data_IF_891463791536
#
_entry.id   IF_891463791536
#
_cell.length_a   1.000
_cell.length_b   1.000
_cell.length_c   1.000
_cell.angle_alpha   90.00
_cell.angle_beta   90.00
_cell.angle_gamma   90.00
#
_symmetry.space_group_name_H-M   'P 1'
#
loop_
_entity.id
_entity.type
_entity.pdbx_description
1 polymer ?
#
# COMPACT_ATOMS: atom_id res chain seq x y z
N UNK A 1 6.81 3.19 10.69
CA UNK A 1 7.01 2.49 9.15
C UNK A 1 5.63 3.13 8.23
N UNK A 2 5.60 3.62 7.10
CA UNK A 2 4.60 4.02 6.18
C UNK A 2 3.77 2.58 5.73
N UNK A 3 2.70 2.33 5.48
CA UNK A 3 1.47 1.81 4.96
C UNK A 3 2.22 1.46 3.67
N UNK A 4 2.60 2.11 2.85
CA UNK A 4 3.46 2.06 1.70
C UNK A 4 4.47 0.61 1.52
N UNK A 5 5.35 0.58 2.70
CA UNK A 5 6.29 -0.30 3.06
C UNK A 5 6.08 -1.73 3.05
N UNK A 6 4.15 -2.41 3.13
CA UNK A 6 3.78 -3.18 3.97
C UNK A 6 3.57 -4.30 2.27
N UNK A 7 2.73 -3.24 1.49
CA UNK A 7 2.59 -3.91 0.45
C UNK A 7 4.04 -4.41 -0.78
N UNK A 8 4.33 -3.28 -0.61
CA UNK A 8 5.25 -3.08 -1.90
C UNK A 8 6.58 -3.56 -1.42
N UNK A 9 7.14 -4.12 -2.66
CA UNK A 9 8.41 -4.89 -2.96
C UNK A 9 9.45 -3.39 -1.90
N UNK A 10 10.16 -3.52 -0.81
CA UNK A 10 11.29 -2.56 -0.41
C UNK A 10 12.34 -2.28 -0.95
N UNK A 11 12.68 -2.46 -2.25
CA UNK A 11 13.72 -2.33 -2.95
C UNK A 11 12.99 -1.56 -4.35
N UNK A 12 11.63 -1.35 -3.97
CA UNK A 12 10.79 -0.20 -5.16
C UNK A 12 10.83 1.00 -5.05
N UNK A 13 11.27 1.27 -5.51
CA UNK A 13 11.50 2.98 -5.29
C UNK A 13 10.36 3.87 -6.15
N UNK A 14 8.86 3.45 -5.71
CA UNK A 14 7.70 4.10 -7.01
C UNK A 14 7.31 4.82 -6.20
N UNK A 15 6.78 6.08 -6.62
CA UNK A 15 5.66 7.18 -5.96
C UNK A 15 4.21 6.45 -6.30
N UNK A 16 3.75 5.69 -5.33
CA UNK A 16 2.42 5.29 -5.48
C UNK A 16 1.33 6.36 -5.56
N UNK A 17 1.47 7.61 -5.61
CA UNK A 17 0.45 8.72 -6.34
C UNK A 17 0.84 8.99 -7.88
N UNK A 18 1.86 8.55 -7.91
CA UNK A 18 2.50 8.78 -9.50
C UNK A 18 1.91 7.85 -10.51
N UNK A 19 2.02 6.76 -10.48
CA UNK A 19 1.97 5.63 -11.18
C UNK A 19 1.41 4.57 -10.49
N UNK A 20 0.97 3.39 -11.64
CA UNK A 20 0.18 1.88 -11.24
C UNK A 20 1.40 1.13 -10.40
N UNK A 21 1.28 0.52 -9.55
CA UNK A 21 1.97 -0.51 -8.30
C UNK A 21 1.41 -1.43 -8.50
N UNK A 22 1.21 -2.74 -9.33
CA UNK A 22 0.87 -3.66 -9.59
C UNK A 22 2.01 -4.35 -9.93
N UNK A 23 3.09 -4.09 -10.72
CA UNK A 23 4.34 -4.41 -10.71
C UNK A 23 5.26 -4.55 -9.78
N UNK A 24 4.98 -3.97 -8.57
CA UNK A 24 5.87 -3.72 -7.40
C UNK A 24 5.17 -4.49 -6.29
N UNK A 25 4.87 -4.99 -6.22
CA UNK A 25 4.11 -5.61 -5.07
C UNK A 25 4.72 -7.12 -4.72
N UNK A 26 4.99 -7.09 -3.37
CA UNK A 26 5.39 -8.18 -2.89
C UNK A 26 5.03 -9.43 -2.75
N UNK A 27 6.26 -10.69 -3.69
CA UNK A 27 4.73 -12.09 -3.89
C UNK A 27 4.19 -12.72 -2.47
N UNK A 28 5.34 -11.89 -1.28
CA UNK A 28 4.62 -12.12 0.54
C UNK A 28 4.68 -10.89 1.11
N UNK A 29 3.68 -10.20 1.18
CA UNK A 29 3.59 -9.07 1.54
C UNK A 29 3.10 -9.18 2.96
N UNK A 30 4.23 -8.20 3.83
CA UNK A 30 4.24 -8.27 5.26
C UNK A 30 3.21 -7.62 5.69
N UNK A 31 1.97 -7.49 6.32
CA UNK A 31 0.97 -6.57 6.22
C UNK A 31 0.71 -5.84 7.75
N UNK A 32 2.17 -6.38 8.59
CA UNK A 32 2.24 -5.84 9.75
C UNK A 32 1.77 -7.06 10.61
N UNK A 33 3.06 -6.39 11.85
CA UNK A 33 3.07 -7.03 12.96
C UNK A 33 1.63 -7.93 13.69
N UNK A 34 0.65 -6.92 14.07
CA UNK A 34 -0.54 -7.13 14.21
C UNK A 34 -1.35 -8.20 13.12
N UNK A 35 -1.28 -8.41 12.21
CA UNK A 35 -1.69 -9.20 11.18
C UNK A 35 -1.02 -10.31 10.86
N UNK A 36 -0.01 -10.95 11.29
CA UNK A 36 1.02 -11.55 11.06
C UNK A 36 0.88 -12.40 13.15
N UNK A 37 0.52 -12.04 13.73
CA UNK A 37 0.74 -12.19 15.19
C UNK A 37 -0.84 -12.90 15.04
N UNK A 38 -1.60 -12.04 14.48
CA UNK A 38 -3.06 -12.74 15.26
C UNK A 38 -3.57 -14.21 13.51
N UNK A 39 -2.67 -13.73 12.67
CA UNK A 39 -2.52 -15.11 12.00
C UNK A 39 -2.34 -16.64 12.50
N UNK A 40 -0.88 -16.18 12.93
CA UNK A 40 -0.15 -16.92 13.83
C UNK A 40 -1.38 -17.52 14.98
N UNK A 41 -1.89 -16.44 15.90
CA UNK A 41 -2.45 -16.98 16.80
C UNK A 41 -3.75 -17.70 16.74
N UNK A 42 -4.82 -17.48 15.75
CA UNK A 42 -6.21 -17.80 15.51
C UNK A 42 -5.84 -19.55 14.44
N UNK A 43 -4.21 -19.59 14.27
CA UNK A 43 -3.88 -21.22 13.31
C UNK A 43 -4.50 -21.05 12.18
N UNK A 44 -4.87 -20.60 11.28
CA UNK A 44 -5.18 -20.18 10.19
C UNK A 44 -4.80 -21.28 9.20
N UNK A 45 -5.79 -22.17 8.15
CA UNK A 45 -5.23 -23.12 7.01
C UNK A 45 -4.82 -22.23 6.41
N UNK A 46 -3.78 -22.40 6.12
CA UNK A 46 -2.63 -21.61 4.95
C UNK A 46 -3.24 -20.86 3.71
N UNK A 47 -4.33 -21.39 3.16
CA UNK A 47 -5.48 -21.08 2.22
C UNK A 47 -6.06 -20.23 2.89
N UNK A 48 -6.79 -19.51 4.09
CA UNK A 48 -7.26 -19.42 4.49
C UNK A 48 -6.27 -17.28 4.82
N UNK A 49 -5.33 -17.57 5.24
CA UNK A 49 -4.26 -16.66 5.62
C UNK A 49 -3.97 -16.01 4.10
N UNK A 50 -3.44 -16.81 3.06
CA UNK A 50 -3.53 -16.58 1.92
C UNK A 50 -4.27 -15.96 0.92
N UNK A 51 -5.96 -16.20 1.30
CA UNK A 51 -7.02 -15.56 0.86
C UNK A 51 -7.09 -14.27 0.98
N UNK A 52 -7.49 -13.95 2.56
CA UNK A 52 -7.19 -12.78 3.75
C UNK A 52 -6.38 -11.99 2.95
N UNK A 53 -4.80 -12.41 3.07
CA UNK A 53 -3.81 -11.47 2.53
C UNK A 53 -3.83 -10.79 1.29
N UNK A 54 -4.40 -11.89 0.08
CA UNK A 54 -4.83 -11.31 -0.97
C UNK A 54 -5.61 -10.19 -0.99
N UNK A 55 -6.56 -10.42 0.02
CA UNK A 55 -7.65 -9.05 0.07
C UNK A 55 -7.49 -8.12 0.06
N UNK A 56 -6.28 -7.95 1.33
CA UNK A 56 -5.85 -6.93 2.52
C UNK A 56 -4.89 -5.96 1.19
N UNK A 57 -4.23 -7.11 0.41
CA UNK A 57 -3.09 -6.25 -1.08
C UNK A 57 -4.57 -5.88 -2.05
N UNK A 58 -5.18 -6.52 -2.29
CA UNK A 58 -6.01 -5.80 -3.27
C UNK A 58 -7.06 -4.68 -2.78
N UNK A 59 -7.52 -4.53 -1.66
CA UNK A 59 -8.08 -3.30 -1.11
C UNK A 59 -6.76 -1.96 -1.15
N UNK A 60 -5.74 -2.33 -0.43
CA UNK A 60 -4.82 -1.46 -0.62
C UNK A 60 -4.42 -0.52 -2.10
N UNK A 61 -4.09 -1.51 -3.20
CA UNK A 61 -4.18 -1.37 -4.72
C UNK A 61 -5.44 -0.19 -4.89
N UNK A 62 -6.78 -1.33 -4.65
CA UNK A 62 -7.77 -0.48 -5.36
C UNK A 62 -7.78 0.98 -4.30
N UNK A 63 -7.54 1.46 -2.74
CA UNK A 63 -7.57 2.55 -2.31
C UNK A 63 -7.09 3.51 -3.16
N UNK A 64 -5.23 2.48 -3.13
CA UNK A 64 -4.28 3.53 -4.29
C UNK A 64 -4.47 4.49 -5.20
N UNK A 65 -5.13 3.34 -6.06
CA UNK A 65 -6.03 3.81 -7.25
C UNK A 65 -6.94 5.05 -7.21
N UNK A 66 -8.08 4.93 -6.58
CA UNK A 66 -8.50 5.59 -6.02
C UNK A 66 -8.02 7.07 -5.57
N UNK A 67 -7.23 6.79 -4.69
CA UNK A 67 -6.60 8.25 -4.35
C UNK A 67 -6.09 9.18 -5.88
N UNK A 68 -5.25 8.05 -6.21
CA UNK A 68 -4.53 8.77 -7.70
C UNK A 68 -5.55 9.13 -8.17
N UNK A 69 -6.41 8.88 -8.64
CA UNK A 69 -8.25 9.71 -9.26
C UNK A 69 -8.27 10.96 -8.89
N UNK A 70 -8.67 10.65 -7.43
CA UNK A 70 -9.30 12.21 -6.64
C UNK A 70 -8.06 13.08 -6.56
N UNK A 71 -6.57 12.61 -6.33
CA UNK A 71 -6.00 13.70 -5.87
C UNK A 71 -5.01 14.51 -7.15
N UNK A 72 -5.12 14.05 -8.26
CA UNK A 72 -3.75 14.93 -9.46
C UNK A 72 -4.29 16.49 -9.53
N UNK A 73 -5.48 16.51 -9.04
CA UNK A 73 -5.57 18.48 -9.37
C UNK A 73 -4.90 18.68 -8.09
N UNK A 74 -5.18 18.25 -6.75
CA UNK A 74 -4.98 18.71 -5.23
C UNK A 74 -3.66 18.69 -4.93
N UNK A 75 -3.25 17.81 -5.39
CA UNK A 75 -1.54 17.13 -5.20
C UNK A 75 -0.74 18.49 -5.73
N UNK A 76 -1.00 19.14 -6.97
CA UNK A 76 -0.12 20.40 -7.77
C UNK A 76 -0.46 21.37 -6.61
N UNK A 77 -1.88 21.55 -5.79
CA UNK A 77 -1.85 22.08 -5.93
C UNK A 77 -1.47 22.50 -3.97
N UNK A 78 -1.43 21.57 -3.30
CA UNK A 78 -1.20 21.61 -2.01
C UNK A 78 0.59 21.67 -2.53
N UNK A 79 1.09 21.29 -3.48
CA UNK A 79 2.79 20.84 -3.67
C UNK A 79 3.47 22.50 -3.66
N UNK A 80 2.32 23.00 -4.39
CA UNK A 80 2.91 25.08 -4.79
C UNK A 80 2.16 25.51 -3.58
N UNK A 81 1.46 25.72 -2.94
CA UNK A 81 1.31 26.15 -1.59
C UNK A 81 2.33 25.88 -0.31
N UNK A 82 3.14 24.80 -0.48
CA UNK A 82 4.11 24.58 0.67
C UNK A 82 5.80 25.18 0.08
N UNK A 83 5.58 25.80 -1.33
CA UNK A 83 6.38 26.78 -2.20
C UNK A 83 6.19 28.66 -1.42
N UNK A 84 5.87 28.63 -0.01
CA UNK A 84 6.25 29.96 -0.29
C UNK A 84 7.77 29.88 -0.22
N UNK A 85 8.18 31.30 -0.61
CA UNK A 85 9.74 32.28 -0.90
C UNK A 85 10.19 33.00 0.37
N UNK A 86 10.96 32.16 0.94
CA UNK A 86 11.63 33.01 1.54
C UNK A 86 12.42 34.35 1.15
#
# INVERSE_FOLDING_TARGET
MSVRSRVLNPLANVDVLKGPIHGFISPKPYLGYLFESKAAELHLAPEDENNVRKRCVAFTISLTDELRVRLPDNIEALCSLHHVPH
#
